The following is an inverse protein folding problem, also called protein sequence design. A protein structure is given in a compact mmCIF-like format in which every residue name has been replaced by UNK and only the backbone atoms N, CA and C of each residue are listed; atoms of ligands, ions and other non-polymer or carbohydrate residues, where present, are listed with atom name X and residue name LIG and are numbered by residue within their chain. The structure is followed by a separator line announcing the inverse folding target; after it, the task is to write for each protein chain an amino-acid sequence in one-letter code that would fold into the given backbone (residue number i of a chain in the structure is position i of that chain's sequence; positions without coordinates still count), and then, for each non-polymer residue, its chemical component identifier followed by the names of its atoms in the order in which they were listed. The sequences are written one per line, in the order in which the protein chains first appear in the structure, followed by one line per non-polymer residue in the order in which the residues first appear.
data_IF_733517367613
#
_entry.id   IF_733517367613
#
_cell.length_a   1.000
_cell.length_b   1.000
_cell.length_c   1.000
_cell.angle_alpha   90.00
_cell.angle_beta   90.00
_cell.angle_gamma   90.00
#
_symmetry.space_group_name_H-M   'P 1'
#
loop_
_entity.id
_entity.type
_entity.pdbx_description
1 polymer ?
#
# COMPACT_ATOMS: atom_id res chain seq x y z
N UNK A 1 9.58 7.10 55.32
CA UNK A 1 8.30 7.39 54.77
C UNK A 1 8.25 6.66 53.39
N UNK A 2 8.53 5.65 52.83
CA UNK A 2 8.19 5.27 51.49
C UNK A 2 7.19 5.73 50.44
N UNK A 3 7.12 6.63 49.59
CA UNK A 3 6.40 6.70 49.05
C UNK A 3 5.65 5.95 47.78
N UNK A 4 4.27 5.43 48.73
CA UNK A 4 3.46 4.57 47.83
C UNK A 4 3.78 4.99 46.30
N UNK A 5 3.82 3.97 45.46
CA UNK A 5 4.41 4.37 43.76
C UNK A 5 2.64 4.44 43.50
N UNK A 6 2.20 5.80 43.81
CA UNK A 6 0.68 5.34 43.05
C UNK A 6 0.82 5.20 41.61
N UNK A 7 0.57 4.15 41.09
CA UNK A 7 0.65 3.77 39.41
C UNK A 7 -0.15 4.40 39.07
N UNK A 8 -0.49 6.13 38.03
CA UNK A 8 -0.35 6.66 37.22
C UNK A 8 -1.57 5.99 36.14
N UNK A 9 -2.44 6.27 35.59
CA UNK A 9 -3.18 5.66 35.03
C UNK A 9 -2.40 4.66 33.68
N UNK A 10 -1.62 5.69 33.33
CA UNK A 10 -0.76 5.28 32.38
C UNK A 10 -0.28 4.46 32.64
N UNK A 11 0.59 3.52 33.61
CA UNK A 11 0.99 3.01 33.78
C UNK A 11 0.48 1.25 34.28
N UNK A 12 -0.76 1.80 34.36
CA UNK A 12 -1.76 0.68 34.32
C UNK A 12 -2.25 0.43 33.45
N UNK A 13 -2.45 1.37 32.18
CA UNK A 13 -2.84 0.94 30.77
C UNK A 13 -2.29 0.69 29.82
N UNK A 14 -0.96 1.00 29.80
CA UNK A 14 -0.16 0.32 28.62
C UNK A 14 0.03 -0.98 28.69
N UNK A 15 -0.58 -1.90 29.68
CA UNK A 15 0.23 -2.95 29.35
C UNK A 15 -1.04 -3.72 28.97
N UNK A 16 -2.38 -3.11 29.26
CA UNK A 16 -3.65 -3.84 28.21
C UNK A 16 -3.73 -3.10 27.24
N UNK A 17 -3.18 -2.12 26.47
CA UNK A 17 -3.08 -1.74 25.30
C UNK A 17 -2.06 -2.59 24.40
N UNK A 18 -1.02 -2.57 25.23
CA UNK A 18 0.21 -3.57 24.63
C UNK A 18 -0.60 -4.92 24.36
N UNK A 19 -1.57 -5.54 25.57
CA UNK A 19 -2.10 -7.03 24.88
C UNK A 19 -3.07 -7.01 24.42
N UNK A 20 -3.93 -5.76 23.75
CA UNK A 20 -5.21 -5.61 22.97
C UNK A 20 -4.15 -5.33 21.12
N UNK A 21 -3.56 -5.00 21.28
CA UNK A 21 -2.15 -4.69 19.84
C UNK A 21 -1.36 -6.23 19.77
N UNK A 22 -1.06 -6.89 20.88
CA UNK A 22 -0.44 -8.28 20.50
C UNK A 22 -0.73 -9.23 20.73
N UNK A 23 -2.34 -9.20 20.86
CA UNK A 23 -3.07 -10.75 21.45
C UNK A 23 -3.25 -10.81 19.58
N UNK A 24 -3.77 -9.83 19.23
CA UNK A 24 -4.61 -10.38 17.72
C UNK A 24 -3.37 -10.65 17.08
N UNK A 25 -1.97 -9.59 17.03
CA UNK A 25 -1.11 -10.15 15.90
C UNK A 25 -0.62 -11.41 16.53
N UNK A 26 -0.45 -11.44 17.50
CA UNK A 26 0.12 -13.21 17.97
C UNK A 26 -0.36 -14.64 17.24
N UNK A 27 -1.39 -14.13 17.55
CA UNK A 27 -3.11 -15.08 16.77
C UNK A 27 -3.36 -15.20 15.47
N UNK A 28 -2.72 -14.23 14.74
CA UNK A 28 -3.08 -14.09 13.36
C UNK A 28 -1.59 -14.95 12.81
N UNK A 29 -0.49 -14.64 13.32
CA UNK A 29 0.62 -15.52 13.07
C UNK A 29 1.04 -17.10 13.72
N UNK A 30 0.22 -17.32 14.60
CA UNK A 30 -0.25 -18.73 14.96
C UNK A 30 -1.41 -19.82 14.20
N UNK A 31 -2.03 -19.04 14.07
CA UNK A 31 -3.60 -19.67 13.85
C UNK A 31 -3.48 -19.92 11.89
N UNK A 32 -2.68 -18.70 12.01
CA UNK A 32 -2.71 -18.64 10.65
C UNK A 32 -4.05 -18.34 9.63
N UNK A 33 -4.67 -17.62 9.98
CA UNK A 33 -5.99 -17.27 9.94
C UNK A 33 -6.39 -16.81 8.27
N UNK A 34 -7.36 -17.07 7.50
CA UNK A 34 -7.25 -16.92 6.36
C UNK A 34 -7.83 -15.00 6.08
N UNK A 35 -6.57 -14.25 6.07
CA UNK A 35 -6.73 -12.73 6.03
C UNK A 35 -6.51 -12.42 4.68
N UNK A 36 -7.47 -11.29 4.63
CA UNK A 36 -7.43 -10.30 2.96
C UNK A 36 -6.45 -9.41 2.82
N UNK A 37 -5.58 -9.80 1.91
CA UNK A 37 -4.67 -8.65 1.76
C UNK A 37 -4.68 -7.20 2.60
N UNK A 38 -3.63 -6.69 3.00
CA UNK A 38 -3.91 -4.97 3.99
C UNK A 38 -4.24 -5.83 5.25
N UNK A 39 -3.81 -4.42 5.64
CA UNK A 39 -4.45 -4.19 7.53
C UNK A 39 -5.83 -4.18 7.58
N UNK A 40 -6.74 -4.67 6.88
CA UNK A 40 -8.49 -4.24 6.73
C UNK A 40 -8.83 -5.22 8.34
N UNK A 41 -8.42 -6.37 8.54
CA UNK A 41 -9.15 -7.29 9.43
C UNK A 41 -8.16 -6.89 10.88
N UNK A 42 -7.07 -6.15 10.52
CA UNK A 42 -6.30 -5.85 11.62
C UNK A 42 -6.97 -3.72 12.52
N UNK A 43 -7.36 -3.44 11.27
CA UNK A 43 -7.56 -1.77 11.43
C UNK A 43 -7.87 -1.50 13.22
N UNK A 44 -8.76 -2.32 13.92
CA UNK A 44 -9.13 -1.85 15.42
C UNK A 44 -7.47 -2.08 16.19
N UNK A 45 -6.07 -2.48 16.04
CA UNK A 45 -5.08 -2.35 16.61
C UNK A 45 -4.73 -1.01 16.67
N UNK A 46 -4.76 -0.38 15.50
CA UNK A 46 -4.04 1.73 15.39
C UNK A 46 -4.62 2.06 16.50
N UNK A 47 -5.37 1.97 17.08
CA UNK A 47 -5.87 2.99 18.03
C UNK A 47 -4.99 2.44 19.30
N UNK A 48 -5.36 1.49 19.56
CA UNK A 48 -4.31 0.59 20.94
C UNK A 48 -2.43 1.28 21.11
N UNK A 49 -2.07 0.65 19.14
CA UNK A 49 -0.90 1.12 19.21
C UNK A 49 -0.57 2.70 18.89
N UNK A 50 -1.59 3.60 18.32
CA UNK A 50 -1.02 5.27 18.47
C UNK A 50 -0.71 5.18 20.11
N UNK A 51 -1.87 5.12 20.78
CA UNK A 51 -1.37 5.19 22.41
C UNK A 51 -0.07 4.37 22.69
N UNK A 52 0.16 3.49 22.33
CA UNK A 52 1.49 2.82 22.96
C UNK A 52 2.62 3.61 22.27
N UNK A 53 2.62 4.39 21.40
CA UNK A 53 3.20 5.05 20.63
C UNK A 53 3.58 6.22 21.33
N UNK A 54 2.70 7.14 21.72
CA UNK A 54 2.40 8.52 22.31
C UNK A 54 3.38 8.60 23.90
N UNK A 55 3.02 7.12 24.43
CA UNK A 55 3.67 6.53 25.72
C UNK A 55 5.16 6.43 25.53
N UNK A 56 5.83 5.75 23.88
CA UNK A 56 6.81 5.35 24.27
C UNK A 56 7.51 7.12 23.87
N UNK A 57 7.22 8.03 23.09
CA UNK A 57 7.70 8.93 22.58
C UNK A 57 7.49 10.16 23.73
N UNK A 58 6.52 10.30 24.63
CA UNK A 58 6.43 10.87 26.01
C UNK A 58 7.30 10.30 26.69
N UNK A 59 8.31 9.40 27.31
CA UNK A 59 8.84 8.36 27.79
C UNK A 59 10.68 9.00 26.97
N UNK A 60 10.56 9.21 25.99
CA UNK A 60 11.93 9.42 25.09
C UNK A 60 12.21 10.91 25.32
N UNK A 61 11.30 11.54 25.27
CA UNK A 61 11.14 13.07 25.29
C UNK A 61 11.71 13.20 26.90
N UNK A 62 11.23 12.45 27.98
CA UNK A 62 11.19 13.04 29.40
C UNK A 62 12.36 12.39 29.56
N UNK A 63 13.31 11.41 29.60
CA UNK A 63 14.82 11.25 29.43
C UNK A 63 15.28 12.45 30.31
N UNK A 64 15.73 12.03 31.46
CA UNK A 64 16.92 13.57 32.08
C UNK A 64 18.02 13.48 31.30
N UNK A 65 19.07 12.62 30.82
CA UNK A 65 20.08 12.91 30.18
C UNK A 65 19.49 13.39 28.38
N UNK A 66 20.20 14.82 28.45
CA UNK A 66 20.34 15.75 27.36
C UNK A 66 20.34 15.02 26.20
N UNK A 67 21.54 14.52 26.30
CA UNK A 67 21.90 13.42 24.97
C UNK A 67 20.83 12.72 24.49
N UNK A 68 20.31 11.74 25.38
CA UNK A 68 19.18 10.32 24.58
C UNK A 68 17.84 11.37 24.24
N UNK A 69 17.67 12.79 24.94
CA UNK A 69 16.00 13.19 24.62
C UNK A 69 16.46 13.85 23.10
N UNK A 70 17.94 14.26 23.12
CA UNK A 70 18.55 15.14 21.93
C UNK A 70 18.32 14.12 20.58
N UNK A 71 18.65 12.94 21.00
CA UNK A 71 18.95 11.75 20.31
C UNK A 71 17.81 11.24 19.57
N UNK A 72 16.92 11.42 20.62
CA UNK A 72 15.67 10.56 20.25
C UNK A 72 14.56 11.89 19.65
N UNK A 73 14.45 13.02 19.61
CA UNK A 73 13.90 13.83 18.96
C UNK A 73 14.43 14.09 17.60
N UNK A 74 15.97 14.06 17.15
CA UNK A 74 16.10 14.07 15.89
C UNK A 74 15.66 12.75 15.28
N UNK A 75 16.29 11.58 15.92
CA UNK A 75 15.33 10.32 15.07
C UNK A 75 13.78 10.64 14.84
N UNK A 76 13.17 10.93 15.70
CA UNK A 76 11.82 11.34 15.17
C UNK A 76 11.45 12.14 14.17
N UNK A 77 12.05 13.40 14.13
CA UNK A 77 12.32 14.48 13.44
C UNK A 77 12.39 13.64 11.66
N UNK A 78 13.14 12.97 11.86
CA UNK A 78 13.97 12.36 10.40
C UNK A 78 13.03 11.40 10.24
N UNK A 79 12.56 10.18 11.28
CA UNK A 79 11.65 9.66 10.82
C UNK A 79 10.00 10.17 9.99
N UNK A 80 9.26 11.09 10.98
CA UNK A 80 8.52 12.24 10.31
C UNK A 80 8.37 13.13 9.16
N UNK A 81 9.44 13.20 9.39
CA UNK A 81 10.33 13.96 8.03
C UNK A 81 10.67 13.10 6.41
N UNK A 82 10.79 12.10 6.53
CA UNK A 82 11.35 10.82 5.65
C UNK A 82 9.81 10.26 5.00
N UNK A 83 8.95 10.04 6.14
CA UNK A 83 8.03 9.52 5.55
C UNK A 83 6.74 10.36 5.36
N UNK A 84 6.75 11.61 5.78
CA UNK A 84 5.62 12.87 5.12
C UNK A 84 6.35 13.00 3.57
N UNK A 85 7.58 13.23 3.27
CA UNK A 85 8.35 13.52 2.03
C UNK A 85 8.04 12.37 1.56
N UNK A 86 7.89 11.38 1.93
CA UNK A 86 7.76 9.98 0.50
C UNK A 86 6.56 9.99 0.02
N UNK A 87 5.48 10.26 1.08
CA UNK A 87 3.61 10.27 1.15
C UNK A 87 3.58 11.59 0.17
N UNK A 88 4.27 12.80 0.23
CA UNK A 88 3.76 14.05 -0.51
C UNK A 88 4.39 13.90 -2.11
N UNK A 89 5.90 12.83 -1.97
CA UNK A 89 5.98 12.56 -2.95
C UNK A 89 5.12 11.10 -4.11
N UNK A 90 4.75 10.71 -3.59
CA UNK A 90 3.14 9.29 -4.08
C UNK A 90 2.23 10.43 -4.33
N UNK A 91 1.60 11.43 -3.19
CA UNK A 91 1.00 12.09 -4.29
C UNK A 91 -0.43 11.34 -3.84
N UNK A 92 -1.50 11.23 -5.29
CA UNK A 92 -2.62 10.27 -5.19
C UNK A 92 -2.67 9.06 -5.38
N UNK A 93 -1.07 8.35 -5.17
CA UNK A 93 -0.77 6.76 -5.38
C UNK A 93 0.12 6.69 -3.94
N UNK A 94 -0.87 7.21 -3.06
CA UNK A 94 -0.25 7.08 -1.25
C UNK A 94 -0.48 5.93 -0.43
N UNK A 95 -1.55 5.19 -1.25
CA UNK A 95 -1.96 3.85 -0.65
C UNK A 95 -1.42 2.67 -1.38
N UNK A 96 0.10 3.19 -2.25
CA UNK A 96 0.98 2.09 -2.48
C UNK A 96 2.34 2.81 -1.95
N UNK A 97 2.28 3.64 -1.54
CA UNK A 97 3.48 4.31 -0.58
C UNK A 97 4.04 3.51 0.62
N UNK A 98 5.04 2.74 0.13
CA UNK A 98 6.14 1.58 1.34
C UNK A 98 6.92 2.76 1.63
N UNK A 99 7.22 2.19 2.95
CA UNK A 99 8.42 3.66 3.65
C UNK A 99 9.75 2.73 3.42
N UNK A 100 10.86 3.53 3.80
CA UNK A 100 12.48 3.18 3.27
C UNK A 100 13.00 1.13 3.91
N UNK A 101 12.17 1.70 5.08
CA UNK A 101 12.43 0.08 5.47
C UNK A 101 12.06 -1.46 4.74
N UNK A 102 11.12 -0.86 3.13
CA UNK A 102 10.29 -2.04 2.85
C UNK A 102 11.11 -2.73 1.64
N UNK A 103 12.64 -1.35 1.77
CA UNK A 103 13.50 -1.68 0.58
C UNK A 103 13.19 -1.50 -0.78
N UNK A 104 14.36 -1.94 -1.67
CA UNK A 104 14.15 -0.96 -3.08
C UNK A 104 13.08 -2.47 -3.83
N UNK A 105 12.82 -3.43 -3.46
CA UNK A 105 12.24 -4.52 -4.02
C UNK A 105 10.87 -4.54 -3.09
N UNK A 106 10.28 -3.71 -3.07
CA UNK A 106 8.62 -3.87 -2.04
C UNK A 106 7.68 -4.24 -3.92
N UNK A 107 7.58 -4.27 -4.58
CA UNK A 107 6.55 -4.97 -5.85
C UNK A 107 6.97 -5.94 -5.58
N UNK A 108 7.92 -6.59 -5.34
CA UNK A 108 8.25 -8.26 -5.33
C UNK A 108 7.75 -8.89 -4.29
N UNK A 109 7.45 -8.18 -3.07
CA UNK A 109 7.42 -8.96 -1.70
C UNK A 109 6.06 -8.56 -1.33
N UNK A 110 5.59 -7.63 -1.49
CA UNK A 110 4.68 -6.72 -1.41
C UNK A 110 3.36 -6.59 -2.16
N UNK A 111 1.99 -7.02 -2.39
CA UNK A 111 0.96 -6.39 -2.75
C UNK A 111 0.71 -5.14 -2.85
N UNK A 112 1.26 -4.25 -4.07
CA UNK A 112 1.30 -3.17 -3.77
C UNK A 112 -0.17 -2.87 -4.88
N UNK A 113 -0.46 -1.35 -4.39
CA UNK A 113 -1.97 -0.60 -5.35
C UNK A 113 -3.20 -2.01 -4.83
N UNK A 114 -3.60 -2.59 -3.70
CA UNK A 114 -4.33 -3.23 -4.08
C UNK A 114 -5.88 -2.77 -4.51
N UNK A 115 -5.94 -1.00 -4.39
CA UNK A 115 -7.48 -0.98 -4.68
C UNK A 115 -7.55 -0.56 -6.14
N UNK A 116 -6.07 -0.01 -6.98
CA UNK A 116 -5.69 -0.24 -8.15
C UNK A 116 -5.81 1.79 -8.42
N UNK A 117 -5.40 2.53 -7.22
CA UNK A 117 -5.28 3.71 -7.36
C UNK A 117 -4.18 4.49 -8.56
N UNK A 118 -3.88 3.98 -8.53
CA UNK A 118 -2.73 4.26 -9.95
C UNK A 118 -3.21 3.73 -11.20
N UNK A 119 -3.93 3.09 -11.49
CA UNK A 119 -4.48 2.29 -12.75
C UNK A 119 -5.13 3.82 -13.45
N UNK A 120 -5.71 4.65 -12.78
CA UNK A 120 -6.05 5.63 -13.36
C UNK A 120 -5.04 6.91 -14.31
N UNK A 121 -3.97 6.65 -13.64
CA UNK A 121 -3.05 7.43 -13.99
C UNK A 121 -2.07 6.72 -15.17
N UNK A 122 -1.80 5.39 -14.74
CA UNK A 122 -1.54 4.76 -15.78
C UNK A 122 -2.24 4.31 -17.26
N UNK A 123 -3.54 4.40 -17.57
CA UNK A 123 -4.86 4.02 -18.60
C UNK A 123 -4.44 5.65 -18.93
N UNK A 124 -4.27 6.90 -18.53
CA UNK A 124 -3.91 8.15 -18.90
C UNK A 124 -2.76 7.93 -20.10
N UNK A 125 -1.70 8.08 -19.45
CA UNK A 125 -0.65 8.00 -20.16
C UNK A 125 -0.16 6.69 -21.17
N UNK A 126 -0.77 5.66 -20.83
CA UNK A 126 -0.85 4.65 -22.31
C UNK A 126 -1.72 5.39 -23.30
N UNK A 127 -3.32 6.10 -23.05
CA UNK A 127 -3.64 6.63 -24.17
C UNK A 127 -3.14 8.17 -24.65
N UNK A 128 -2.15 8.12 -23.88
CA UNK A 128 -1.85 10.08 -24.34
C UNK A 128 -0.47 8.92 -25.97
N UNK A 129 0.33 7.63 -25.00
CA UNK A 129 1.39 7.54 -25.61
C UNK A 129 0.86 6.38 -27.04
N UNK A 130 0.18 5.75 -26.71
CA UNK A 130 -0.27 4.67 -28.18
C UNK A 130 -1.79 4.90 -28.39
N UNK A 131 -2.13 6.49 -28.13
CA UNK A 131 -4.01 6.15 -28.64
C UNK A 131 -4.90 5.24 -28.05
N UNK A 132 -5.34 4.59 -29.36
CA UNK A 132 -6.23 3.79 -29.10
C UNK A 132 -5.73 2.51 -28.13
N UNK A 133 -6.37 2.09 -27.16
CA UNK A 133 -5.99 0.76 -26.30
C UNK A 133 -7.08 -0.04 -26.03
N UNK A 134 -7.08 -1.44 -25.25
CA UNK A 134 -7.97 -2.45 -24.93
C UNK A 134 -7.35 -2.80 -23.62
N UNK A 135 -8.48 -2.59 -22.73
CA UNK A 135 -8.20 -3.33 -21.63
C UNK A 135 -9.07 -4.81 -21.43
N UNK A 136 -8.67 -5.53 -20.56
CA UNK A 136 -9.34 -7.30 -20.51
C UNK A 136 -10.50 -6.81 -19.42
N UNK A 137 -11.84 -6.91 -19.58
CA UNK A 137 -12.49 -6.94 -18.76
C UNK A 137 -12.74 -8.17 -17.56
N UNK A 138 -11.98 -9.22 -17.66
CA UNK A 138 -11.53 -10.06 -16.73
C UNK A 138 -10.79 -10.57 -16.31
N UNK A 139 -10.49 -10.65 -15.10
CA UNK A 139 -9.60 -10.54 -14.10
C UNK A 139 -8.99 -8.85 -13.04
N UNK A 140 -9.75 -7.78 -14.16
CA UNK A 140 -8.85 -6.49 -14.12
C UNK A 140 -10.09 -5.44 -12.92
N UNK A 141 -10.78 -5.93 -12.13
CA UNK A 141 -11.59 -5.17 -11.58
C UNK A 141 -11.08 -3.96 -11.43
N UNK A 142 -10.17 -3.52 -10.68
CA UNK A 142 -9.92 -2.37 -10.15
C UNK A 142 -9.59 -1.51 -11.20
N UNK A 143 -8.73 -1.94 -12.28
CA UNK A 143 -8.70 -1.23 -13.47
C UNK A 143 -9.75 -0.56 -14.32
N UNK A 144 -11.21 -1.63 -14.04
CA UNK A 144 -12.37 -1.41 -14.99
C UNK A 144 -13.10 -0.12 -14.34
N UNK A 145 -13.37 -0.48 -12.44
CA UNK A 145 -13.32 1.32 -11.97
C UNK A 145 -12.86 1.89 -12.68
N UNK A 146 -11.55 2.76 -12.17
CA UNK A 146 -10.65 2.97 -12.93
C UNK A 146 -11.03 3.95 -14.42
N UNK A 147 -11.43 2.89 -14.92
CA UNK A 147 -12.01 3.14 -16.48
C UNK A 147 -12.84 3.75 -16.21
N UNK A 148 -14.00 3.94 -15.23
CA UNK A 148 -15.03 4.67 -15.64
C UNK A 148 -15.27 5.73 -14.87
N UNK A 149 -14.42 5.97 -13.84
CA UNK A 149 -13.97 7.46 -13.80
C UNK A 149 -13.14 8.17 -14.44
N UNK A 150 -12.46 7.80 -15.66
CA UNK A 150 -11.97 8.81 -16.71
C UNK A 150 -12.76 9.77 -17.21
N UNK A 151 -12.00 11.08 -17.61
CA UNK A 151 -13.15 11.74 -18.13
C UNK A 151 -12.99 10.79 -19.90
N UNK A 152 -14.61 11.62 -20.63
CA UNK A 152 -15.04 10.89 -21.80
C UNK A 152 -13.80 11.22 -23.00
N UNK A 153 -12.68 12.03 -22.91
CA UNK A 153 -12.19 11.68 -24.08
C UNK A 153 -11.15 10.94 -24.05
N UNK A 154 -10.53 10.65 -22.73
CA UNK A 154 -10.24 9.14 -22.82
C UNK A 154 -10.85 7.51 -22.80
N UNK A 155 -11.73 7.57 -22.04
CA UNK A 155 -12.56 6.55 -22.46
C UNK A 155 -13.13 6.33 -24.15
N UNK A 156 -13.09 6.93 -24.88
CA UNK A 156 -13.38 6.82 -26.12
C UNK A 156 -12.27 6.14 -26.72
N UNK A 157 -11.32 6.17 -25.88
CA UNK A 157 -10.19 6.09 -26.88
C UNK A 157 -9.89 4.48 -26.11
N UNK A 158 -10.40 3.86 -25.05
CA UNK A 158 -10.39 2.25 -24.73
C UNK A 158 -11.20 1.73 -24.92
N UNK A 159 -11.60 0.49 -25.74
CA UNK A 159 -12.31 -0.80 -24.99
C UNK A 159 -12.01 -2.12 -24.54
N UNK A 160 -13.12 -1.75 -24.23
CA UNK A 160 -13.50 -3.25 -23.33
C UNK A 160 -13.45 -4.36 -24.19
N UNK A 161 -12.88 -5.18 -23.87
CA UNK A 161 -12.76 -6.49 -24.33
C UNK A 161 -12.46 -7.82 -23.38
N UNK A 162 -13.38 -8.55 -24.05
CA UNK A 162 -13.59 -10.37 -22.65
C UNK A 162 -13.58 -11.14 -23.29
N UNK A 163 -13.69 -11.52 -24.66
CA UNK A 163 -13.18 -12.61 -25.21
C UNK A 163 -12.22 -13.42 -26.09
N UNK A 164 -11.11 -14.04 -25.79
CA UNK A 164 -10.15 -14.64 -26.63
C UNK A 164 -10.14 -14.37 -27.69
N UNK A 165 -11.36 -14.15 -28.81
CA UNK A 165 -11.48 -14.25 -30.09
C UNK A 165 -11.16 -12.44 -29.97
N UNK A 166 -12.00 -11.60 -29.48
CA UNK A 166 -11.75 -10.28 -29.40
C UNK A 166 -10.10 -9.55 -28.86
N UNK A 167 -9.61 -10.02 -28.04
CA UNK A 167 -8.31 -10.30 -27.81
C UNK A 167 -7.47 -10.30 -28.50
N UNK A 168 -7.42 -11.52 -29.37
CA UNK A 168 -6.65 -11.66 -30.41
C UNK A 168 -7.25 -10.76 -31.81
N UNK A 169 -8.06 -10.52 -32.05
CA UNK A 169 -8.27 -9.46 -33.05
C UNK A 169 -8.30 -8.25 -33.00
N UNK A 170 -8.10 -7.57 -31.53
CA UNK A 170 -7.11 -6.36 -31.28
C UNK A 170 -5.50 -6.80 -31.29
N UNK A 171 -4.84 -7.74 -30.96
CA UNK A 171 -3.72 -8.02 -31.07
C UNK A 171 -3.17 -8.08 -32.37
N UNK A 172 -3.90 -8.78 -33.18
CA UNK A 172 -4.11 -8.70 -34.91
C UNK A 172 -3.69 -7.67 -35.14
N UNK A 173 -4.94 -6.65 -34.85
CA UNK A 173 -4.76 -5.61 -35.43
C UNK A 173 -3.47 -3.73 -34.53
N UNK A 174 -2.63 -4.29 -34.19
CA UNK A 174 -1.41 -4.19 -33.38
C UNK A 174 -1.88 -3.22 -32.23
N UNK A 175 -3.17 -3.10 -31.43
CA UNK A 175 -3.50 -2.47 -30.47
C UNK A 175 -3.02 -2.96 -29.38
N UNK A 176 -2.44 -1.92 -28.46
CA UNK A 176 -2.11 -2.52 -27.17
C UNK A 176 -3.47 -3.55 -26.05
N UNK A 177 -2.98 -4.41 -25.52
CA UNK A 177 -4.02 -5.41 -24.51
C UNK A 177 -3.43 -4.85 -23.55
N UNK A 178 -4.24 -4.35 -22.54
CA UNK A 178 -3.85 -4.51 -20.70
C UNK A 178 -4.39 -5.40 -20.25
N UNK A 179 -3.87 -6.28 -19.61
CA UNK A 179 -4.31 -7.33 -18.95
C UNK A 179 -4.15 -7.01 -17.10
N UNK A 180 -4.23 -7.58 -16.02
CA UNK A 180 -4.42 -7.53 -14.94
C UNK A 180 -3.63 -8.80 -14.67
N UNK A 181 -2.24 -8.74 -14.27
CA UNK A 181 -1.62 -9.98 -13.64
C UNK A 181 -1.34 -10.00 -12.02
N UNK A 182 -1.50 -10.91 -11.46
CA UNK A 182 -1.15 -11.08 -10.06
C UNK A 182 0.05 -11.75 -9.64
N UNK A 183 1.40 -11.24 -9.49
CA UNK A 183 2.33 -12.31 -9.56
C UNK A 183 2.38 -13.31 -8.97
N UNK A 184 1.55 -12.83 -7.64
CA UNK A 184 1.32 -14.41 -6.89
C UNK A 184 0.43 -15.26 -7.01
N UNK A 185 -0.28 -15.29 -8.10
CA UNK A 185 -0.84 -16.25 -8.54
C UNK A 185 -1.05 -16.57 -10.07
N UNK A 186 -0.40 -15.59 -10.71
CA UNK A 186 -1.29 -15.87 -12.30
C UNK A 186 0.59 -16.61 -12.75
N UNK A 187 0.25 -17.67 -13.46
CA UNK A 187 1.89 -17.57 -14.40
C UNK A 187 0.85 -17.00 -15.72
N UNK A 188 2.40 -16.19 -16.09
CA UNK A 188 2.52 -15.24 -17.25
C UNK A 188 2.87 -16.35 -18.47
N UNK A 189 1.81 -16.17 -19.76
CA UNK A 189 1.52 -16.76 -20.79
C UNK A 189 2.99 -17.16 -21.05
N UNK A 190 3.59 -18.05 -21.44
CA UNK A 190 4.80 -18.00 -22.33
C UNK A 190 4.57 -17.69 -23.97
N UNK A 191 5.42 -17.14 -24.14
CA UNK A 191 5.50 -16.27 -25.71
C UNK A 191 4.37 -15.02 -25.96
N UNK A 192 3.89 -14.03 -24.97
CA UNK A 192 3.42 -12.92 -24.98
C UNK A 192 4.60 -11.93 -24.96
N UNK A 193 4.69 -11.09 -25.42
CA UNK A 193 5.77 -9.54 -25.41
C UNK A 193 5.11 -8.91 -24.06
N UNK A 194 5.67 -9.52 -22.90
CA UNK A 194 4.55 -8.77 -21.76
C UNK A 194 5.50 -7.31 -21.82
N UNK A 195 4.99 -6.19 -22.21
CA UNK A 195 5.24 -4.87 -22.10
C UNK A 195 5.62 -4.61 -20.32
N UNK A 196 6.60 -4.80 -19.50
CA UNK A 196 6.57 -4.49 -18.49
C UNK A 196 6.34 -2.95 -18.27
N UNK A 197 5.33 -2.47 -17.32
CA UNK A 197 5.58 -0.89 -17.41
C UNK A 197 6.58 -0.92 -15.96
N UNK A 198 7.93 -1.42 -16.31
CA UNK A 198 8.47 -1.02 -15.33
C UNK A 198 8.86 0.69 -15.03
N UNK A 199 9.21 1.71 -16.07
CA UNK A 199 9.42 2.88 -15.95
C UNK A 199 8.36 3.78 -15.35
N UNK A 200 7.80 3.49 -14.21
CA UNK A 200 6.72 3.98 -13.39
C UNK A 200 6.98 4.49 -12.32
N UNK A 201 8.14 5.09 -12.21
CA UNK A 201 8.94 5.94 -10.80
C UNK A 201 8.41 7.48 -11.14
#
# INVERSE_FOLDING_TARGET
KGRKHQWDFEDRSYPLFALTSGIPVLAAMLCDPNLYNGWRHMYFIYGPMIVMMAYAVRYLLQQPEIRMRRIATAMLVVLIGCNGVGIALTGQSSSAYTNILAGGDACGRYEMDYYGVTAKKILKSLVDRYGEICIRSDGCGATIVNYYVLPAEYREKIRLVSSQEEIQAAVDQGKLVLGCVNPSYDILPEGEDVVWLEDWK
#
